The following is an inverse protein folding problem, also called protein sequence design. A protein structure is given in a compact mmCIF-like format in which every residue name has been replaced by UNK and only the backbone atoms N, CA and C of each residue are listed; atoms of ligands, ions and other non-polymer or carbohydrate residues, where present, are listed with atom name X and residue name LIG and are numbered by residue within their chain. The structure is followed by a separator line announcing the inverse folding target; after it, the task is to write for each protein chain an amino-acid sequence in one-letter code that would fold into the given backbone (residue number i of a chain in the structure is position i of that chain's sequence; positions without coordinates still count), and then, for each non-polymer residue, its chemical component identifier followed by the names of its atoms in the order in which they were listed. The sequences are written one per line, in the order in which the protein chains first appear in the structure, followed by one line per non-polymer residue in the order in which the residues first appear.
data_IF_072157752895
#
_entry.id   IF_072157752895
#
_cell.length_a   1.000
_cell.length_b   1.000
_cell.length_c   1.000
_cell.angle_alpha   90.00
_cell.angle_beta   90.00
_cell.angle_gamma   90.00
#
_symmetry.space_group_name_H-M   'P 1'
#
loop_
_entity.id
_entity.type
_entity.pdbx_description
1 polymer ?
#
# COMPACT_ATOMS: atom_id res chain seq x y z
N UNK A 1 -2.65 20.17 -40.83
CA UNK A 1 -2.61 20.35 -39.90
C UNK A 1 -1.99 19.05 -39.23
N UNK A 2 -0.52 18.94 -38.86
CA UNK A 2 0.45 18.25 -38.55
C UNK A 2 0.25 17.31 -37.25
N UNK A 3 0.17 16.26 -37.11
CA UNK A 3 -0.60 15.50 -35.50
C UNK A 3 0.47 15.54 -34.66
N UNK A 4 2.41 15.57 -35.25
CA UNK A 4 3.38 15.15 -34.52
C UNK A 4 3.54 16.72 -33.86
N UNK A 5 3.16 17.60 -34.06
CA UNK A 5 3.14 18.92 -33.48
C UNK A 5 2.72 18.99 -31.63
N UNK A 6 1.42 18.42 -31.48
CA UNK A 6 0.19 18.23 -30.37
C UNK A 6 1.46 16.93 -29.93
N UNK A 7 1.63 16.26 -30.16
CA UNK A 7 2.21 15.09 -29.37
C UNK A 7 3.79 15.73 -28.33
N UNK A 8 4.66 16.64 -29.00
CA UNK A 8 5.36 17.33 -28.53
C UNK A 8 5.38 18.46 -27.52
N UNK A 9 4.08 19.61 -27.82
CA UNK A 9 3.65 19.90 -27.04
C UNK A 9 2.78 18.78 -25.52
N UNK A 10 2.43 18.42 -25.87
CA UNK A 10 2.01 17.38 -24.50
C UNK A 10 3.09 17.03 -23.59
N UNK A 11 3.89 16.58 -24.20
CA UNK A 11 5.04 15.59 -23.53
C UNK A 11 5.90 17.14 -22.40
N UNK A 12 6.09 18.27 -23.19
CA UNK A 12 6.90 19.00 -22.13
C UNK A 12 6.31 19.72 -21.34
N UNK A 13 4.95 19.71 -20.92
CA UNK A 13 3.79 19.64 -19.65
C UNK A 13 4.37 19.09 -18.26
N UNK A 14 4.46 17.59 -19.24
CA UNK A 14 4.35 16.44 -18.28
C UNK A 14 5.88 16.56 -17.05
N UNK A 15 6.56 17.18 -17.37
CA UNK A 15 8.13 17.12 -16.98
C UNK A 15 8.11 17.37 -15.25
N UNK A 16 6.86 18.56 -14.98
CA UNK A 16 6.76 18.45 -13.49
C UNK A 16 5.88 18.12 -13.05
N UNK A 17 5.06 16.90 -13.20
CA UNK A 17 3.94 16.70 -12.45
C UNK A 17 4.45 15.27 -11.78
N UNK A 18 3.76 15.77 -10.38
CA UNK A 18 3.96 14.48 -9.22
C UNK A 18 3.51 13.27 -9.85
N UNK A 19 3.67 12.24 -9.11
CA UNK A 19 3.19 11.09 -9.41
C UNK A 19 1.51 11.00 -9.34
N UNK A 20 1.12 11.39 -8.17
CA UNK A 20 -0.16 11.83 -7.56
C UNK A 20 -0.81 12.46 -8.47
N UNK A 21 -0.07 13.95 -9.37
CA UNK A 21 -0.79 14.81 -10.53
C UNK A 21 -0.73 13.49 -11.75
N UNK A 22 -0.48 12.89 -12.05
CA UNK A 22 0.16 11.71 -13.24
C UNK A 22 -0.98 10.83 -12.42
N UNK A 23 -1.52 10.16 -11.97
CA UNK A 23 -2.27 9.42 -11.63
C UNK A 23 -3.32 10.14 -11.80
N UNK A 24 -3.88 11.00 -11.32
CA UNK A 24 -5.07 11.72 -11.74
C UNK A 24 -5.40 11.87 -12.86
N UNK A 25 -4.12 12.20 -14.11
CA UNK A 25 -4.50 12.81 -14.85
C UNK A 25 -4.95 11.38 -15.87
N UNK A 26 -4.53 10.20 -15.52
CA UNK A 26 -4.61 8.75 -16.14
C UNK A 26 -6.03 8.66 -15.52
N UNK A 27 -6.71 8.53 -14.59
CA UNK A 27 -7.96 8.37 -13.98
C UNK A 27 -8.53 9.15 -14.57
N UNK A 28 -8.64 10.18 -15.05
CA UNK A 28 -9.21 11.74 -14.93
C UNK A 28 -9.56 10.92 -16.96
N UNK A 29 -8.63 10.51 -17.51
CA UNK A 29 -8.77 10.21 -19.23
C UNK A 29 -8.85 8.82 -19.40
N UNK A 30 -8.81 8.02 -18.43
CA UNK A 30 -9.66 6.43 -19.02
C UNK A 30 -11.22 6.55 -18.30
N UNK A 31 -11.52 7.07 -17.46
CA UNK A 31 -13.03 7.17 -17.22
C UNK A 31 -13.69 8.16 -18.34
N UNK A 32 -13.04 9.28 -18.53
CA UNK A 32 -13.39 10.17 -19.78
C UNK A 32 -13.79 9.09 -21.13
N UNK A 33 -12.58 8.76 -21.84
CA UNK A 33 -12.61 7.41 -22.48
C UNK A 33 -13.58 6.49 -22.48
N UNK A 34 -14.10 5.93 -21.39
CA UNK A 34 -15.53 5.57 -20.65
C UNK A 34 -16.54 6.19 -20.77
N UNK A 35 -16.48 7.42 -20.97
CA UNK A 35 -17.95 7.97 -20.92
C UNK A 35 -18.63 7.54 -19.42
N UNK A 36 -17.71 7.87 -18.42
CA UNK A 36 -18.07 7.83 -16.60
C UNK A 36 -18.30 9.16 -16.13
N UNK A 37 -19.29 9.42 -15.61
CA UNK A 37 -19.12 10.56 -14.80
C UNK A 37 -18.58 10.12 -13.30
N UNK A 38 -17.92 11.48 -12.63
CA UNK A 38 -17.10 11.48 -11.36
C UNK A 38 -17.95 10.53 -10.61
N UNK A 39 -19.13 10.36 -10.45
CA UNK A 39 -20.22 9.89 -9.43
C UNK A 39 -20.24 8.44 -9.88
N UNK A 40 -19.73 7.83 -11.16
CA UNK A 40 -20.04 6.42 -11.11
C UNK A 40 -18.58 5.86 -10.72
N UNK A 41 -18.02 6.47 -9.92
CA UNK A 41 -16.83 6.15 -9.35
C UNK A 41 -17.17 5.64 -7.90
N UNK A 42 -18.05 5.21 -7.57
CA UNK A 42 -18.89 4.68 -6.06
C UNK A 42 -18.38 3.68 -5.38
N UNK A 43 -17.72 3.02 -5.13
CA UNK A 43 -16.83 2.06 -4.31
C UNK A 43 -15.92 3.31 -3.40
N UNK A 44 -15.34 4.50 -3.95
CA UNK A 44 -14.84 5.56 -3.27
C UNK A 44 -15.89 6.71 -2.72
N UNK A 45 -15.81 7.04 -1.45
CA UNK A 45 -16.54 8.15 -1.30
C UNK A 45 -15.95 9.16 -1.95
N UNK A 46 -17.02 10.31 -1.53
CA UNK A 46 -16.66 11.28 -2.63
C UNK A 46 -15.74 12.22 -2.13
N UNK A 47 -15.40 12.60 -1.03
CA UNK A 47 -14.17 13.33 -0.64
C UNK A 47 -12.85 12.66 -1.52
N UNK A 48 -12.76 11.10 -1.19
CA UNK A 48 -11.81 10.46 -2.05
C UNK A 48 -11.78 10.21 -3.46
N UNK A 49 -12.56 10.29 -4.04
CA UNK A 49 -12.55 11.08 -5.56
C UNK A 49 -12.23 11.97 -5.87
N UNK A 50 -12.42 13.33 -5.44
CA UNK A 50 -12.05 14.62 -5.75
C UNK A 50 -10.55 14.94 -5.67
N UNK A 51 -10.19 14.21 -4.10
CA UNK A 51 -8.75 13.95 -3.87
C UNK A 51 -7.84 13.20 -4.58
N UNK A 52 -8.34 12.28 -5.46
CA UNK A 52 -7.93 11.40 -6.38
C UNK A 52 -7.40 12.13 -7.73
N UNK A 53 -8.81 12.45 -8.20
CA UNK A 53 -8.40 13.48 -8.95
C UNK A 53 -8.22 14.31 -9.22
N UNK A 54 -8.00 15.03 -8.06
CA UNK A 54 -7.77 16.28 -7.38
C UNK A 54 -5.74 16.26 -7.61
N UNK A 55 -4.79 15.27 -7.91
CA UNK A 55 -4.10 15.12 -7.49
C UNK A 55 -3.24 15.36 -6.09
N UNK A 56 -4.46 15.30 -5.11
CA UNK A 56 -4.06 15.77 -3.70
C UNK A 56 -3.84 14.46 -3.02
N UNK A 57 -4.11 13.33 -3.30
CA UNK A 57 -4.57 12.18 -2.60
C UNK A 57 -3.33 10.99 -2.67
N UNK A 58 -2.22 10.73 -1.70
CA UNK A 58 -1.95 9.34 -1.47
C UNK A 58 -2.55 8.27 -1.82
N UNK A 59 -2.85 7.59 -2.19
CA UNK A 59 -3.42 6.51 -3.01
C UNK A 59 -3.42 4.80 -2.27
N UNK A 60 -3.57 4.56 -1.59
CA UNK A 60 -3.50 3.62 -0.76
C UNK A 60 -3.38 2.48 -1.77
N UNK A 61 -2.54 0.84 -1.55
CA UNK A 61 -2.99 0.12 -2.25
C UNK A 61 -4.38 -0.41 -2.81
N UNK A 62 -5.27 -0.19 -1.60
CA UNK A 62 -6.89 -0.97 -1.71
C UNK A 62 -7.19 -0.17 -2.52
N UNK A 63 -7.21 1.32 -2.63
CA UNK A 63 -8.04 2.01 -3.34
C UNK A 63 -7.66 2.48 -4.34
N UNK A 64 -6.09 1.74 -5.08
CA UNK A 64 -5.66 1.98 -6.38
C UNK A 64 -6.56 0.82 -7.14
N UNK A 65 -6.43 -0.07 -6.24
CA UNK A 65 -7.19 -1.22 -6.82
C UNK A 65 -8.99 -1.32 -6.71
N UNK A 66 -9.60 -0.67 -6.34
CA UNK A 66 -10.57 -0.12 -6.27
C UNK A 66 -10.92 1.08 -7.21
N UNK A 67 -10.26 2.00 -7.92
CA UNK A 67 -10.13 2.45 -9.22
C UNK A 67 -9.80 1.49 -10.13
N UNK A 68 -8.86 0.72 -10.27
CA UNK A 68 -8.48 0.00 -11.09
C UNK A 68 -10.19 -0.64 -12.12
N UNK A 69 -10.33 -1.19 -10.92
CA UNK A 69 -11.43 -2.27 -11.00
C UNK A 69 -12.94 -1.25 -11.46
N UNK A 70 -13.43 0.23 -11.18
CA UNK A 70 -14.12 0.31 -11.40
C UNK A 70 -14.03 1.37 -12.96
N UNK A 71 -12.68 1.22 -13.40
CA UNK A 71 -12.02 1.68 -14.47
C UNK A 71 -11.96 -0.01 -15.35
N UNK A 72 -12.35 -0.96 -15.12
CA UNK A 72 -12.10 -2.29 -15.54
C UNK A 72 -10.58 -2.53 -16.41
N UNK A 73 -9.74 -1.94 -15.58
CA UNK A 73 -8.22 -1.76 -16.16
C UNK A 73 -7.02 -2.64 -14.71
N UNK A 74 -6.27 -2.89 -15.09
CA UNK A 74 -5.59 -3.69 -14.15
C UNK A 74 -4.72 -2.83 -13.45
N UNK A 75 -4.28 -2.51 -11.86
CA UNK A 75 -3.87 -2.40 -11.26
C UNK A 75 -2.28 -1.85 -11.66
N UNK A 76 -1.84 -2.65 -11.73
CA UNK A 76 -0.21 -2.41 -12.98
C UNK A 76 -0.47 -1.74 -13.57
N UNK A 77 -1.19 -1.64 -14.71
CA UNK A 77 -1.37 -1.07 -15.65
C UNK A 77 -1.93 0.36 -15.65
N UNK A 78 -2.77 0.87 -14.58
CA UNK A 78 -2.84 2.16 -14.09
C UNK A 78 -1.70 2.75 -13.59
N UNK A 79 -0.79 2.36 -12.86
CA UNK A 79 0.73 2.56 -12.00
C UNK A 79 1.56 2.80 -13.40
N UNK A 80 1.83 1.97 -14.41
CA UNK A 80 2.21 1.93 -15.26
C UNK A 80 2.40 3.18 -16.53
N UNK A 81 1.20 3.64 -16.54
CA UNK A 81 0.17 4.50 -16.96
C UNK A 81 1.05 5.95 -16.19
N UNK A 82 0.28 6.12 -15.18
CA UNK A 82 0.95 7.15 -14.10
C UNK A 82 2.13 7.06 -13.85
N UNK A 83 3.20 6.63 -14.07
CA UNK A 83 4.54 6.16 -13.84
C UNK A 83 5.15 6.88 -15.22
N UNK A 84 4.49 6.37 -16.48
CA UNK A 84 4.99 7.05 -18.00
C UNK A 84 4.82 8.68 -17.76
N UNK A 85 3.55 9.19 -17.56
CA UNK A 85 3.19 10.11 -17.48
C UNK A 85 4.10 10.95 -16.71
N UNK A 86 4.44 10.75 -15.67
CA UNK A 86 5.25 11.27 -14.34
C UNK A 86 6.70 11.63 -15.09
N UNK A 87 7.16 10.35 -15.68
CA UNK A 87 8.90 10.16 -16.20
C UNK A 87 8.40 11.05 -17.28
N UNK A 88 7.79 11.09 -18.69
CA UNK A 88 7.91 11.66 -19.86
C UNK A 88 8.53 10.21 -20.84
N UNK A 89 8.48 9.03 -20.00
CA UNK A 89 9.03 7.70 -20.75
C UNK A 89 7.85 7.31 -21.40
N UNK A 90 8.03 7.06 -22.82
CA UNK A 90 6.92 6.27 -23.33
C UNK A 90 6.73 4.99 -22.96
N UNK A 91 5.52 4.40 -22.72
CA UNK A 91 4.60 3.43 -21.98
C UNK A 91 5.24 1.78 -22.70
N UNK A 92 5.69 2.11 -23.74
CA UNK A 92 6.47 0.52 -24.60
C UNK A 92 7.83 0.11 -24.18
N UNK A 93 8.54 1.77 -24.08
CA UNK A 93 9.83 1.54 -23.10
C UNK A 93 10.12 1.14 -21.79
N UNK A 94 8.56 2.21 -20.94
CA UNK A 94 9.12 1.40 -19.78
C UNK A 94 7.96 -0.16 -19.31
N UNK A 95 7.64 -0.21 -20.12
CA UNK A 95 7.10 -1.82 -20.13
C UNK A 95 8.05 -3.02 -21.05
N UNK A 96 8.90 -2.40 -21.74
CA UNK A 96 10.16 -3.64 -21.91
C UNK A 96 11.14 -3.52 -20.74
N UNK A 97 11.51 -2.00 -19.94
CA UNK A 97 12.40 -2.21 -18.67
C UNK A 97 11.57 -2.47 -17.63
N UNK A 98 10.34 -2.83 -17.02
CA UNK A 98 9.85 -3.90 -16.70
C UNK A 98 9.84 -5.19 -16.67
N UNK A 99 9.86 -5.18 -17.65
CA UNK A 99 9.72 -6.81 -18.05
C UNK A 99 11.51 -7.53 -18.42
N UNK A 100 11.94 -6.86 -18.40
CA UNK A 100 13.47 -7.27 -18.52
C UNK A 100 13.88 -7.14 -17.39
N UNK A 101 13.47 -6.32 -15.90
CA UNK A 101 13.82 -6.65 -14.60
C UNK A 101 13.04 -7.59 -14.04
N UNK A 102 11.75 -8.31 -14.42
CA UNK A 102 11.05 -9.18 -14.21
C UNK A 102 11.51 -10.54 -13.89
N UNK A 103 12.03 -10.55 -15.46
CA UNK A 103 13.22 -12.27 -16.24
C UNK A 103 14.09 -12.11 -15.40
N UNK A 104 14.99 -11.44 -14.91
CA UNK A 104 16.13 -11.13 -14.11
C UNK A 104 15.54 -11.61 -12.49
N UNK A 105 14.67 -11.27 -11.91
CA UNK A 105 13.83 -11.85 -10.48
C UNK A 105 13.33 -13.07 -10.43
N UNK A 106 13.26 -13.27 -12.29
CA UNK A 106 12.97 -15.02 -12.41
C UNK A 106 14.47 -15.43 -12.42
N UNK A 107 14.99 -15.41 -13.18
CA UNK A 107 16.66 -15.93 -12.90
C UNK A 107 17.47 -15.95 -11.33
N UNK A 108 17.05 -14.63 -10.90
CA UNK A 108 17.54 -14.83 -9.17
C UNK A 108 16.57 -15.57 -8.24
N UNK A 109 15.48 -16.36 -8.91
CA UNK A 109 14.49 -17.13 -7.86
C UNK A 109 13.44 -16.19 -6.83
N UNK A 110 13.75 -14.51 -6.95
CA UNK A 110 12.79 -14.05 -6.41
C UNK A 110 11.41 -14.46 -5.97
N UNK A 111 11.35 -14.65 -7.36
CA UNK A 111 9.25 -15.10 -7.73
C UNK A 111 8.80 -16.64 -7.05
N UNK A 112 9.84 -16.86 -6.89
CA UNK A 112 9.10 -18.04 -6.48
C UNK A 112 9.67 -18.16 -4.28
N UNK A 113 10.70 -17.11 -4.07
CA UNK A 113 10.54 -17.23 -2.55
C UNK A 113 9.52 -15.77 -2.29
N UNK A 114 9.14 -14.96 -3.05
CA UNK A 114 7.80 -14.44 -2.77
C UNK A 114 6.21 -15.28 -2.35
N UNK A 115 6.20 -16.11 -3.66
CA UNK A 115 5.40 -17.41 -3.49
C UNK A 115 5.74 -18.71 -2.16
N UNK A 116 6.63 -18.74 -1.37
CA UNK A 116 7.09 -19.57 -0.61
C UNK A 116 7.28 -18.78 0.76
N UNK A 117 6.94 -17.50 1.43
CA UNK A 117 7.28 -16.51 2.17
C UNK A 117 5.67 -17.28 3.05
N UNK A 118 6.07 -17.64 4.51
CA UNK A 118 4.88 -17.62 5.29
C UNK A 118 4.23 -16.53 5.47
N UNK A 119 3.19 -16.38 6.15
CA UNK A 119 1.92 -15.61 6.16
C UNK A 119 2.57 -15.35 7.50
N UNK A 120 3.24 -13.97 7.29
CA UNK A 120 3.64 -12.98 8.86
C UNK A 120 2.38 -13.25 9.65
N UNK A 121 2.33 -13.57 11.08
CA UNK A 121 1.53 -12.52 12.17
C UNK A 121 1.57 -11.57 11.87
N UNK A 122 0.14 -10.36 11.99
CA UNK A 122 0.44 -9.23 12.18
C UNK A 122 0.64 -8.34 13.14
N UNK A 123 1.96 -8.11 13.66
CA UNK A 123 2.31 -7.66 14.90
C UNK A 123 3.74 -7.76 14.92
N UNK A 124 4.36 -7.05 15.77
CA UNK A 124 5.55 -7.78 16.20
C UNK A 124 5.73 -8.56 16.90
N UNK A 125 6.66 -10.01 16.62
CA UNK A 125 7.13 -11.09 16.86
C UNK A 125 7.06 -10.57 18.21
N UNK A 126 6.00 -11.46 19.28
CA UNK A 126 6.75 -11.21 20.93
C UNK A 126 7.93 -12.14 21.16
N UNK A 127 9.18 -11.47 21.46
CA UNK A 127 10.46 -11.88 21.94
C UNK A 127 9.98 -12.91 22.85
N UNK A 128 10.87 -13.88 22.57
CA UNK A 128 11.03 -15.09 24.21
C UNK A 128 11.02 -14.74 25.43
N UNK A 129 10.93 -13.34 25.84
CA UNK A 129 10.96 -12.84 26.73
C UNK A 129 9.54 -12.04 27.40
N UNK A 130 8.88 -11.84 26.37
CA UNK A 130 7.53 -10.92 26.33
C UNK A 130 6.82 -12.36 26.13
N UNK A 131 7.11 -13.46 25.21
CA UNK A 131 5.90 -14.81 26.20
C UNK A 131 6.24 -15.47 27.42
N UNK A 132 7.75 -15.08 27.74
CA UNK A 132 8.01 -15.63 29.23
C UNK A 132 6.77 -14.74 30.57
N UNK A 133 6.89 -13.48 29.98
CA UNK A 133 6.69 -12.43 30.42
C UNK A 133 5.01 -12.81 30.44
N UNK A 134 4.53 -13.19 29.74
CA UNK A 134 2.84 -13.56 29.50
C UNK A 134 2.40 -14.43 30.31
N UNK A 135 3.25 -15.30 30.11
CA UNK A 135 2.94 -16.72 30.88
C UNK A 135 2.93 -16.56 32.31
N UNK A 136 3.94 -15.65 33.26
CA UNK A 136 3.98 -15.46 34.15
C UNK A 136 3.69 -14.24 35.13
N UNK A 137 2.79 -13.28 34.68
CA UNK A 137 2.33 -12.45 35.32
C UNK A 137 0.62 -13.18 35.78
N UNK A 138 0.07 -14.11 34.86
CA UNK A 138 -1.06 -14.79 35.89
C UNK A 138 -0.55 -15.18 36.82
N UNK A 139 -0.08 -16.17 36.92
CA UNK A 139 0.90 -16.83 38.24
C UNK A 139 1.36 -16.11 39.16
N UNK A 140 1.64 -14.92 38.61
CA UNK A 140 2.21 -13.56 40.12
C UNK A 140 1.08 -13.32 40.12
N UNK A 141 0.05 -13.20 39.80
CA UNK A 141 -1.62 -12.66 39.79
C UNK A 141 -2.10 -13.41 41.13
N UNK A 142 -1.80 -14.79 40.87
CA UNK A 142 -2.83 -15.71 41.71
C UNK A 142 -1.56 -16.61 42.92
N UNK A 143 -0.40 -15.84 42.71
CA UNK A 143 0.15 -15.52 44.46
C UNK A 143 -0.02 -14.33 45.14
N UNK A 144 -1.38 -13.61 44.73
CA UNK A 144 -1.46 -12.61 45.51
C UNK A 144 -0.62 -10.95 45.18
N UNK A 145 0.36 -11.22 44.21
CA UNK A 145 0.92 -9.90 43.82
C UNK A 145 0.41 -8.84 43.57
N UNK A 146 0.86 -7.86 43.40
CA UNK A 146 -0.14 -6.47 43.00
C UNK A 146 0.56 -6.15 41.96
N UNK A 147 -0.16 -5.51 40.87
CA UNK A 147 0.40 -5.03 39.65
C UNK A 147 1.78 -4.72 39.62
N UNK A 148 2.04 -3.55 40.59
CA UNK A 148 3.47 -3.00 40.97
C UNK A 148 4.41 -3.85 40.96
N UNK A 149 4.37 -5.02 41.89
CA UNK A 149 5.43 -5.86 42.27
C UNK A 149 5.81 -6.86 40.72
N UNK A 150 4.55 -7.63 40.59
CA UNK A 150 4.29 -7.85 38.71
C UNK A 150 5.41 -6.95 38.01
N UNK A 151 5.10 -5.74 38.09
CA UNK A 151 5.64 -4.93 37.16
C UNK A 151 7.71 -4.62 37.35
N UNK A 152 7.34 -4.75 38.74
CA UNK A 152 9.12 -4.98 39.18
C UNK A 152 9.99 -5.86 39.00
N UNK A 153 8.89 -7.04 39.11
CA UNK A 153 9.75 -8.48 39.02
C UNK A 153 9.81 -9.01 37.32
N UNK A 154 8.76 -8.34 36.46
CA UNK A 154 9.02 -8.33 35.04
C UNK A 154 9.61 -7.53 34.08
N UNK A 155 9.94 -6.71 34.61
CA UNK A 155 10.94 -5.38 34.56
C UNK A 155 9.68 -4.76 33.69
N UNK A 156 8.94 -4.49 33.20
CA UNK A 156 7.46 -3.98 32.16
C UNK A 156 6.81 -3.01 33.11
N UNK A 157 6.36 -1.80 32.32
CA UNK A 157 5.60 -1.01 33.38
C UNK A 157 3.80 -1.53 33.75
N UNK A 158 3.37 -0.99 34.68
CA UNK A 158 2.08 -1.64 35.09
C UNK A 158 1.23 -1.40 34.37
N UNK A 159 1.08 -0.75 33.13
CA UNK A 159 -0.17 -1.27 32.19
C UNK A 159 0.25 -1.98 31.58
N UNK A 160 1.14 -2.59 30.99
CA UNK A 160 2.04 -3.65 30.37
C UNK A 160 1.40 -5.08 31.12
N UNK A 161 1.93 -5.10 32.53
CA UNK A 161 1.14 -5.78 33.59
C UNK A 161 -0.64 -6.30 32.92
N UNK A 162 -0.82 -5.33 33.31
CA UNK A 162 -2.52 -4.96 33.00
C UNK A 162 -3.54 -5.74 31.51
N UNK A 163 -2.42 -5.38 30.63
CA UNK A 163 -2.38 -5.99 29.26
C UNK A 163 -2.39 -7.34 29.62
N UNK A 164 -1.04 -7.78 30.02
CA UNK A 164 -0.73 -9.25 30.01
C UNK A 164 -1.92 -10.15 30.33
N UNK A 165 -2.61 -9.80 32.07
CA UNK A 165 -3.80 -10.26 32.20
C UNK A 165 -4.98 -10.46 31.75
N UNK A 166 -5.07 -9.28 30.64
CA UNK A 166 -6.21 -8.91 30.32
C UNK A 166 -6.50 -9.74 28.53
N UNK A 167 -5.12 -10.54 28.21
CA UNK A 167 -5.06 -11.17 26.79
C UNK A 167 -5.21 -12.30 27.35
N UNK A 168 -6.41 -13.10 26.79
CA UNK A 168 -6.34 -14.58 26.75
C UNK A 168 -5.10 -15.02 26.18
N UNK A 169 -4.75 -16.00 26.88
CA UNK A 169 -3.84 -17.10 26.24
C UNK A 169 -4.18 -18.22 25.19
N UNK A 170 -3.91 -17.22 23.91
CA UNK A 170 -4.39 -18.13 22.65
C UNK A 170 -3.29 -18.70 21.85
#
# INVERSE_FOLDING_TARGET
MDRRNVASSCLLRVKNMSLSEAMAAVVRALRQNRKMTQDDLTMIGRRGRSRIEGGKANVTIDTLSNVASMLEVDPALLLLLAHSAHSGEPVDVALKRISSKLNALKQDGVIENIAAQPERPIGRPATRDIQKALQRAPLLKEAGMSNAEIAQELGVSKTTVQRYLTKPLS
#
